data_IF_341290903496
#
_entry.id   IF_341290903496
#
_cell.length_a   1.000
_cell.length_b   1.000
_cell.length_c   1.000
_cell.angle_alpha   90.00
_cell.angle_beta   90.00
_cell.angle_gamma   90.00
#
_symmetry.space_group_name_H-M   'P 1'
#
loop_
_entity.id
_entity.type
_entity.pdbx_description
1 polymer ?
#
# COMPACT_ATOMS: atom_id res chain seq x y z
N UNK A 1 36.97 -8.60 -8.50
CA UNK A 1 36.11 -7.75 -8.90
C UNK A 1 35.41 -7.10 -8.77
N UNK A 2 34.94 -5.88 -7.88
CA UNK A 2 33.97 -5.41 -7.47
C UNK A 2 33.12 -4.41 -8.59
N UNK A 3 32.00 -5.05 -8.92
CA UNK A 3 31.34 -4.40 -9.95
C UNK A 3 30.59 -3.25 -9.10
N UNK A 4 30.97 -1.69 -9.74
CA UNK A 4 30.51 -1.00 -8.72
C UNK A 4 29.07 -0.39 -10.15
N UNK A 5 27.80 -0.47 -9.75
CA UNK A 5 26.85 -0.35 -10.90
C UNK A 5 26.58 1.04 -10.26
N UNK A 6 27.19 2.65 -10.85
CA UNK A 6 26.52 3.28 -10.72
C UNK A 6 25.58 4.02 -11.73
N UNK A 7 24.33 3.86 -10.45
CA UNK A 7 22.65 4.21 -10.91
C UNK A 7 22.80 4.95 -10.87
N UNK A 8 22.69 6.54 -11.53
CA UNK A 8 22.46 7.64 -11.68
C UNK A 8 20.73 7.81 -10.41
N UNK A 9 20.32 7.25 -9.69
CA UNK A 9 18.92 7.02 -9.14
C UNK A 9 18.74 8.93 -8.40
N UNK A 10 18.14 9.68 -9.77
CA UNK A 10 17.37 10.38 -9.82
C UNK A 10 16.46 10.17 -8.55
N UNK A 11 16.42 11.16 -7.32
CA UNK A 11 15.87 11.12 -5.86
C UNK A 11 14.63 11.30 -5.85
N UNK A 12 13.90 10.12 -6.23
CA UNK A 12 12.32 9.77 -6.02
C UNK A 12 12.14 9.43 -4.43
N UNK A 13 12.09 10.01 -3.82
CA UNK A 13 11.91 9.78 -2.21
C UNK A 13 11.10 8.38 -2.47
N UNK A 14 12.15 7.48 -2.24
CA UNK A 14 11.96 5.62 -1.73
C UNK A 14 10.67 5.93 -0.47
N UNK A 15 9.12 5.81 -0.69
CA UNK A 15 8.18 5.08 0.28
C UNK A 15 9.07 4.50 1.03
N UNK A 16 9.50 4.62 2.11
CA UNK A 16 9.92 3.79 3.27
C UNK A 16 8.50 3.12 4.20
N UNK A 17 8.00 2.41 4.08
CA UNK A 17 6.87 2.03 5.29
C UNK A 17 7.40 0.57 6.13
N UNK A 18 6.98 0.61 7.15
CA UNK A 18 6.79 -0.16 8.46
C UNK A 18 6.52 -2.02 7.68
N UNK A 19 7.46 -2.79 7.93
CA UNK A 19 6.66 -3.94 7.53
C UNK A 19 5.72 -4.74 8.81
N UNK A 20 5.17 -3.78 9.56
CA UNK A 20 3.89 -4.46 10.59
C UNK A 20 2.56 -4.74 9.85
N UNK A 21 1.71 -5.91 10.02
CA UNK A 21 0.42 -5.94 8.99
C UNK A 21 -0.82 -5.50 10.12
N UNK A 22 -1.40 -4.17 9.37
CA UNK A 22 -2.22 -4.39 10.27
C UNK A 22 -3.57 -5.42 9.54
N UNK A 23 -3.63 -6.01 8.69
CA UNK A 23 -4.34 -6.85 8.25
C UNK A 23 -4.83 -8.23 9.51
N UNK A 24 -6.27 -7.63 9.85
CA UNK A 24 -7.14 -8.92 10.84
C UNK A 24 -8.18 -9.30 10.03
N UNK A 25 -8.55 -10.26 10.20
CA UNK A 25 -10.01 -11.28 9.42
C UNK A 25 -10.88 -9.70 9.24
N UNK A 26 -11.47 -9.91 8.34
CA UNK A 26 -12.63 -8.71 7.85
C UNK A 26 -11.96 -7.60 7.09
N UNK A 27 -11.12 -7.23 6.92
CA UNK A 27 -10.44 -6.30 6.33
C UNK A 27 -10.48 -6.47 4.68
N UNK A 28 -10.57 -5.55 4.07
CA UNK A 28 -10.77 -5.44 2.66
C UNK A 28 -10.12 -4.02 1.81
N UNK A 29 -9.61 -3.95 0.79
CA UNK A 29 -9.68 -2.19 0.08
C UNK A 29 -10.14 -2.12 -1.08
N UNK A 30 -10.68 -1.37 -1.48
CA UNK A 30 -10.77 -0.55 -3.02
C UNK A 30 -9.86 0.28 -3.33
N UNK A 31 -9.40 0.12 -4.73
CA UNK A 31 -8.75 1.24 -5.51
C UNK A 31 -9.43 2.12 -6.05
N UNK A 32 -8.63 3.05 -7.00
CA UNK A 32 -9.23 4.26 -8.40
C UNK A 32 -9.40 3.05 -9.09
N UNK A 33 -8.33 2.77 -9.17
CA UNK A 33 -7.97 1.55 -10.51
C UNK A 33 -9.14 0.48 -11.02
N UNK A 34 -9.54 -0.07 -9.75
CA UNK A 34 -10.84 -0.94 -9.92
C UNK A 34 -12.00 -0.68 -9.17
N UNK A 35 -12.40 0.67 -9.07
CA UNK A 35 -13.54 1.60 -8.73
C UNK A 35 -14.03 0.60 -7.61
N UNK A 36 -15.29 -0.02 -7.35
CA UNK A 36 -16.03 -0.45 -5.93
C UNK A 36 -15.54 -1.65 -6.13
N UNK A 37 -14.65 -2.54 -6.42
CA UNK A 37 -14.45 -4.05 -6.22
C UNK A 37 -13.41 -4.04 -5.14
N UNK A 38 -14.13 -4.88 -3.91
CA UNK A 38 -13.34 -5.77 -2.94
C UNK A 38 -12.21 -6.50 -3.65
N UNK A 39 -11.43 -5.52 -3.16
CA UNK A 39 -10.14 -6.60 -3.28
C UNK A 39 -9.17 -7.25 -1.95
N UNK A 40 -8.56 -7.73 -2.16
CA UNK A 40 -7.96 -8.44 -0.90
C UNK A 40 -6.98 -6.82 -0.33
N UNK A 41 -6.48 -7.06 0.36
CA UNK A 41 -5.81 -6.02 1.40
C UNK A 41 -4.45 -6.09 1.58
N UNK A 42 -3.86 -5.33 0.92
CA UNK A 42 -2.45 -5.19 1.17
C UNK A 42 -1.82 -5.32 2.94
N UNK A 43 -0.60 -5.66 3.80
CA UNK A 43 -0.23 -5.80 4.53
C UNK A 43 -0.47 -4.68 5.29
N UNK A 44 -0.54 -2.96 4.90
CA UNK A 44 -0.88 -1.85 5.66
C UNK A 44 -0.51 -1.11 4.84
N UNK A 45 -1.62 0.47 4.86
CA UNK A 45 -1.81 1.67 4.43
C UNK A 45 -1.10 1.85 3.61
N UNK A 46 0.50 1.95 4.27
CA UNK A 46 1.65 2.77 3.24
C UNK A 46 2.12 1.84 2.26
N UNK A 47 2.11 0.49 2.60
CA UNK A 47 1.79 -0.42 1.22
C UNK A 47 1.21 -0.57 0.03
N UNK A 48 -0.39 0.30 0.33
CA UNK A 48 -0.99 0.18 -0.69
C UNK A 48 -0.54 1.39 -1.38
N UNK A 49 -1.31 1.30 -3.09
CA UNK A 49 -1.08 2.29 -3.76
C UNK A 49 -1.41 3.83 -3.70
N UNK A 50 -1.56 4.70 -3.92
CA UNK A 50 -1.48 6.06 -3.59
C UNK A 50 -3.32 6.19 -4.21
N UNK A 51 -4.17 6.21 -3.60
CA UNK A 51 -5.79 6.36 -3.94
C UNK A 51 -6.11 5.53 -3.13
N UNK A 52 -5.76 4.02 -3.26
CA UNK A 52 -6.33 3.42 -2.16
C UNK A 52 -6.67 2.84 -0.87
N UNK A 53 -7.65 2.60 -0.84
CA UNK A 53 -8.67 2.88 0.80
C UNK A 53 -9.00 1.36 1.50
N UNK A 54 -8.61 1.62 2.87
CA UNK A 54 -8.67 0.20 3.46
C UNK A 54 -9.62 0.31 4.49
N UNK A 55 -10.51 -0.74 4.82
CA UNK A 55 -12.26 -0.94 5.26
C UNK A 55 -11.89 -2.20 5.88
N UNK A 56 -12.41 -1.71 7.40
CA UNK A 56 -13.16 -3.02 8.14
C UNK A 56 -14.51 -3.79 7.44
N UNK A 57 -14.44 -4.83 7.85
CA UNK A 57 -15.95 -5.57 7.11
C UNK A 57 -17.32 -4.98 7.44
N UNK A 58 -17.41 -4.20 8.43
CA UNK A 58 -18.70 -2.99 8.12
C UNK A 58 -18.55 -2.40 7.39
N UNK A 59 -17.54 -1.88 6.82
CA UNK A 59 -17.04 -0.74 5.94
C UNK A 59 -16.75 0.11 6.53
N UNK A 60 -16.37 0.34 7.84
CA UNK A 60 -15.51 1.85 8.83
C UNK A 60 -14.01 1.88 7.75
N UNK A 61 -13.88 3.00 7.37
CA UNK A 61 -12.71 3.73 6.48
C UNK A 61 -11.60 3.50 7.55
N UNK A 62 -10.22 2.68 7.22
CA UNK A 62 -9.28 2.79 8.09
C UNK A 62 -8.21 3.59 7.74
N UNK A 63 -8.08 3.80 6.71
CA UNK A 63 -7.26 4.59 5.69
C UNK A 63 -7.41 4.91 4.50
N UNK A 64 -6.55 5.97 3.65
CA UNK A 64 -6.44 6.37 2.56
C UNK A 64 -4.72 6.16 2.18
N UNK A 65 -4.32 5.29 1.23
CA UNK A 65 -3.03 5.77 1.16
C UNK A 65 -2.56 6.91 0.34
N UNK A 66 -1.45 7.63 0.70
CA UNK A 66 -0.57 8.27 -0.11
C UNK A 66 0.19 7.96 -0.52
#
# INVERSE_FOLDING_TARGET
>A
ILLVLESNAQYASAKVCPLYCIINQGIYMTCPSSGSQKLEPVCNCCLAKTGCKLYRDNGTLICTAT
#
